data_IF_064715873010
#
_entry.id   IF_064715873010
#
_cell.length_a   1.000
_cell.length_b   1.000
_cell.length_c   1.000
_cell.angle_alpha   90.00
_cell.angle_beta   90.00
_cell.angle_gamma   90.00
#
_symmetry.space_group_name_H-M   'P 1'
#
loop_
_entity.id
_entity.type
_entity.pdbx_description
1 polymer ?
#
# COMPACT_ATOMS: atom_id res chain seq x y z
N UNK A 1 -23.65 11.81 15.58
CA UNK A 1 -24.20 10.94 14.20
C UNK A 1 -23.53 9.95 14.40
N UNK A 2 -24.01 9.02 13.86
CA UNK A 2 -22.76 7.67 13.86
C UNK A 2 -22.78 7.23 12.46
N UNK A 3 -21.85 7.18 11.83
CA UNK A 3 -21.25 7.06 10.19
C UNK A 3 -21.81 5.33 10.33
N UNK A 4 -22.81 4.73 9.51
CA UNK A 4 -23.22 3.67 8.67
C UNK A 4 -21.58 3.69 8.21
N UNK A 5 -21.07 2.38 7.93
CA UNK A 5 -19.92 1.96 7.31
C UNK A 5 -20.02 0.85 6.94
N UNK A 6 -20.68 0.94 5.29
CA UNK A 6 -20.78 -0.28 4.79
C UNK A 6 -19.65 -1.24 3.83
N UNK A 7 -19.78 -2.18 3.89
CA UNK A 7 -18.44 -3.13 3.43
C UNK A 7 -19.17 -4.27 2.63
N UNK A 8 -18.62 -4.54 1.61
CA UNK A 8 -19.11 -5.39 0.18
C UNK A 8 -17.71 -6.51 -0.19
N UNK A 9 -18.09 -7.54 -0.49
CA UNK A 9 -17.66 -8.87 -0.24
C UNK A 9 -17.97 -9.64 -1.67
N UNK A 10 -17.06 -9.46 -2.93
CA UNK A 10 -17.31 -10.67 -3.86
C UNK A 10 -16.64 -11.45 -3.98
N UNK A 11 -16.96 -12.46 -4.46
CA UNK A 11 -16.25 -13.75 -5.19
C UNK A 11 -15.66 -13.39 -6.50
N UNK A 12 -14.10 -13.23 -6.55
CA UNK A 12 -13.33 -12.61 -7.59
C UNK A 12 -13.41 -14.06 -8.72
N UNK A 13 -14.19 -14.15 -9.75
CA UNK A 13 -14.04 -14.74 -10.83
C UNK A 13 -12.68 -14.59 -11.49
N UNK A 14 -11.97 -16.20 -12.06
CA UNK A 14 -11.25 -16.30 -13.02
C UNK A 14 -11.42 -15.42 -14.72
N UNK A 15 -10.45 -14.60 -14.73
CA UNK A 15 -10.29 -13.74 -16.00
C UNK A 15 -8.85 -13.51 -16.51
N UNK A 16 -8.56 -13.33 -17.30
CA UNK A 16 -7.48 -12.83 -18.39
C UNK A 16 -6.61 -11.66 -17.44
N UNK A 17 -7.66 -10.58 -17.04
CA UNK A 17 -7.06 -9.34 -16.47
C UNK A 17 -6.67 -9.68 -15.06
N UNK A 18 -6.87 -10.83 -14.42
CA UNK A 18 -6.52 -11.19 -12.79
C UNK A 18 -5.12 -11.36 -12.75
N UNK A 19 -4.32 -11.01 -13.93
CA UNK A 19 -2.97 -10.89 -13.85
C UNK A 19 -2.44 -9.88 -13.92
N UNK A 20 -3.27 -8.97 -13.68
CA UNK A 20 -2.77 -7.33 -13.96
C UNK A 20 -3.00 -7.00 -11.76
N UNK A 21 -3.76 -7.31 -11.61
CA UNK A 21 -4.12 -7.77 -10.53
C UNK A 21 -2.96 -7.72 -9.26
N UNK A 22 -2.67 -9.19 -9.76
CA UNK A 22 -1.51 -9.91 -9.11
C UNK A 22 -0.32 -9.27 -9.29
N UNK A 23 0.29 -8.20 -10.52
CA UNK A 23 0.97 -8.07 -10.73
C UNK A 23 1.36 -6.46 -9.80
N UNK A 24 0.02 -5.84 -9.47
CA UNK A 24 -0.27 -4.50 -9.16
C UNK A 24 0.36 -4.89 -7.16
N UNK A 25 -0.70 -6.27 -6.65
CA UNK A 25 -0.36 -7.35 -5.55
C UNK A 25 1.19 -7.39 -5.24
N UNK A 26 1.96 -7.89 -6.33
CA UNK A 26 3.16 -8.27 -5.97
C UNK A 26 3.99 -7.11 -5.77
N UNK A 27 4.33 -5.82 -6.48
CA UNK A 27 4.63 -4.35 -6.32
C UNK A 27 4.72 -4.01 -5.15
N UNK A 28 2.75 -4.00 -4.98
CA UNK A 28 2.77 -3.31 -3.22
C UNK A 28 3.53 -4.29 -2.26
N UNK A 29 3.84 -5.34 -2.41
CA UNK A 29 4.54 -6.56 -1.26
C UNK A 29 6.27 -5.43 -1.61
N UNK A 30 6.89 -5.36 -2.87
CA UNK A 30 8.16 -5.09 -2.86
C UNK A 30 8.34 -3.52 -2.62
N UNK A 31 7.00 -3.24 -2.53
CA UNK A 31 7.37 -1.26 -2.11
C UNK A 31 7.20 -1.64 -0.79
N UNK A 32 6.53 -2.52 -0.18
CA UNK A 32 6.73 -2.77 1.44
C UNK A 32 8.14 -3.14 2.16
N UNK A 33 8.59 -4.43 1.13
CA UNK A 33 9.67 -4.18 1.91
C UNK A 33 10.47 -3.36 1.54
N UNK A 34 10.90 -3.22 0.40
CA UNK A 34 11.47 -1.83 -0.17
C UNK A 34 12.21 -0.54 1.52
N UNK A 35 10.76 -0.26 1.37
CA UNK A 35 10.27 1.05 2.78
C UNK A 35 10.69 0.49 4.07
N UNK A 36 10.30 -0.81 4.29
CA UNK A 36 10.53 -1.63 5.67
C UNK A 36 12.68 -1.30 6.12
N UNK A 37 13.60 -1.52 4.62
CA UNK A 37 14.54 -1.76 4.40
C UNK A 37 15.19 -0.49 4.69
N UNK A 38 14.44 1.07 3.92
CA UNK A 38 15.21 1.89 3.89
C UNK A 38 14.82 2.23 5.57
N UNK A 39 13.22 2.30 6.28
CA UNK A 39 13.35 2.50 7.60
C UNK A 39 14.44 1.75 8.65
N UNK A 40 14.62 0.45 8.12
CA UNK A 40 15.76 -0.01 9.27
C UNK A 40 16.85 0.37 9.14
N UNK A 41 17.37 0.59 8.12
CA UNK A 41 18.90 1.46 7.40
C UNK A 41 18.73 2.98 8.41
N UNK A 42 17.90 3.95 7.98
CA UNK A 42 18.20 4.82 8.57
C UNK A 42 18.00 4.45 10.19
N UNK A 43 17.33 3.92 10.68
CA UNK A 43 17.34 3.82 12.05
C UNK A 43 18.86 3.31 12.86
N UNK A 44 19.35 2.42 12.26
CA UNK A 44 21.23 1.82 12.07
C UNK A 44 21.84 3.04 12.36
N UNK A 45 21.66 3.95 10.94
CA UNK A 45 23.02 4.99 10.82
C UNK A 45 22.02 6.02 11.95
N UNK A 46 21.08 6.66 12.10
CA UNK A 46 21.05 7.60 12.72
C UNK A 46 20.44 7.82 14.05
N UNK A 47 20.28 6.70 14.74
CA UNK A 47 19.06 6.25 16.23
C UNK A 47 17.80 6.41 15.83
N UNK A 48 17.08 6.82 14.82
CA UNK A 48 16.02 7.89 14.90
C UNK A 48 15.03 7.22 13.76
N UNK A 49 13.97 7.34 13.92
CA UNK A 49 12.81 6.45 13.39
C UNK A 49 12.90 8.21 11.96
N UNK A 50 12.63 7.11 10.53
CA UNK A 50 12.29 7.68 8.98
C UNK A 50 11.06 8.86 8.93
N UNK A 51 10.89 9.81 8.83
CA UNK A 51 9.76 10.73 8.71
C UNK A 51 9.03 9.92 7.21
N UNK A 52 7.65 9.34 7.66
CA UNK A 52 7.42 8.54 6.51
C UNK A 52 6.94 8.91 5.61
N UNK A 53 6.63 10.85 5.53
CA UNK A 53 6.33 11.81 4.49
C UNK A 53 7.21 11.83 3.81
N UNK A 54 8.54 11.98 4.42
CA UNK A 54 9.70 11.56 3.64
C UNK A 54 9.91 11.02 2.79
N UNK A 55 9.57 9.35 2.59
CA UNK A 55 9.65 7.97 2.40
C UNK A 55 8.71 8.46 1.91
N UNK A 56 7.58 8.64 1.52
CA UNK A 56 6.66 8.79 0.57
C UNK A 56 6.85 9.15 -1.01
N UNK A 57 7.22 10.77 -0.30
CA UNK A 57 8.15 11.76 -1.42
C UNK A 57 9.34 10.46 -2.25
N UNK A 58 10.66 9.43 -1.32
CA UNK A 58 10.91 9.23 -1.99
C UNK A 58 11.04 7.79 -2.95
N UNK A 59 10.03 7.27 -2.29
CA UNK A 59 9.40 6.17 -3.27
C UNK A 59 8.95 6.54 -4.52
N UNK A 60 7.87 7.79 -4.41
CA UNK A 60 7.35 8.62 -5.40
C UNK A 60 8.57 9.17 -6.59
N UNK A 61 9.50 9.54 -6.34
CA UNK A 61 10.49 9.93 -6.90
C UNK A 61 11.22 8.64 -7.66
N UNK A 62 11.96 7.94 -7.14
CA UNK A 62 11.96 6.29 -7.44
C UNK A 62 10.92 5.49 -8.35
N UNK A 63 9.89 5.45 -8.36
CA UNK A 63 9.01 5.51 -9.02
C UNK A 63 8.91 5.94 -10.65
N UNK A 64 9.60 7.31 -10.43
CA UNK A 64 9.20 8.15 -11.90
C UNK A 64 10.25 8.25 -12.70
N UNK A 65 11.53 8.29 -11.57
CA UNK A 65 12.91 9.02 -12.45
C UNK A 65 13.43 7.55 -12.23
N UNK A 66 14.08 6.66 -11.76
CA UNK A 66 14.34 5.23 -12.00
C UNK A 66 13.72 4.25 -12.71
N UNK A 67 15.00 3.98 -13.77
CA UNK A 67 14.94 2.58 -14.44
C UNK A 67 14.70 1.15 -14.03
N UNK A 68 15.71 1.13 -12.78
CA UNK A 68 15.41 0.35 -11.76
C UNK A 68 13.75 -0.24 -11.40
N UNK A 69 13.59 0.85 -11.35
CA UNK A 69 11.74 1.02 -10.02
C UNK A 69 11.23 1.26 -10.79
N UNK A 70 11.22 1.81 -12.17
CA UNK A 70 10.26 1.80 -13.81
C UNK A 70 8.44 1.02 -12.95
N UNK A 71 8.69 -0.41 -12.92
CA UNK A 71 8.06 -1.38 -12.70
C UNK A 71 6.78 -1.25 -11.73
N UNK A 72 7.07 0.04 -10.93
CA UNK A 72 6.65 -0.01 -9.77
C UNK A 72 5.09 1.49 -10.05
N UNK A 73 5.70 1.64 -11.24
CA UNK A 73 4.14 2.72 -11.62
C UNK A 73 2.81 1.49 -12.39
N UNK A 74 2.74 0.01 -12.45
CA UNK A 74 1.75 -0.77 -12.87
C UNK A 74 1.10 -0.72 -11.38
N UNK A 75 0.93 0.07 -9.77
CA UNK A 75 1.13 0.14 -8.67
C UNK A 75 0.05 1.37 -8.56
N UNK A 76 -1.22 1.93 -8.77
CA UNK A 76 -1.33 3.04 -8.61
C UNK A 76 -1.20 3.92 -7.27
N UNK A 77 -0.64 5.69 -7.68
CA UNK A 77 0.13 6.23 -6.68
C UNK A 77 -1.06 6.80 -5.35
N UNK A 78 -2.22 6.04 -5.00
CA UNK A 78 -2.65 6.17 -3.99
C UNK A 78 -2.63 5.11 -3.01
N UNK A 79 -2.05 3.85 -4.05
CA UNK A 79 -2.02 2.62 -3.21
C UNK A 79 -0.43 2.45 -2.59
N UNK A 80 0.15 2.84 -3.82
CA UNK A 80 1.62 3.20 -3.11
C UNK A 80 1.45 4.03 -1.70
N UNK A 81 1.22 5.18 -1.63
CA UNK A 81 0.70 6.17 -0.70
C UNK A 81 0.10 5.04 0.44
N UNK A 82 -0.57 4.11 0.55
CA UNK A 82 -1.65 3.50 1.79
C UNK A 82 -0.23 2.38 2.02
N UNK A 83 0.28 1.51 1.41
CA UNK A 83 1.68 0.54 1.65
C UNK A 83 2.59 1.16 2.08
N UNK A 84 2.73 2.77 2.13
CA UNK A 84 3.48 2.73 3.29
C UNK A 84 3.04 3.41 4.62
N UNK A 85 1.71 3.68 4.67
CA UNK A 85 1.11 4.48 6.16
C UNK A 85 0.44 3.17 6.16
N UNK A 86 0.30 1.73 5.83
CA UNK A 86 0.35 0.62 6.43
C UNK A 86 1.35 0.15 7.29
N UNK A 87 2.89 0.46 6.90
CA UNK A 87 4.48 0.17 7.43
C UNK A 87 3.91 1.19 8.69
N UNK A 88 4.15 2.42 8.46
CA UNK A 88 4.00 3.11 9.64
C UNK A 88 3.16 2.97 10.65
N UNK A 89 1.91 2.82 10.56
CA UNK A 89 0.54 1.83 11.44
C UNK A 89 1.52 1.11 12.03
N UNK A 90 1.81 0.24 11.50
CA UNK A 90 2.93 -1.46 12.24
C UNK A 90 3.84 -0.50 13.04
N UNK A 91 4.42 0.63 12.58
CA UNK A 91 5.46 0.66 13.67
C UNK A 91 4.85 1.88 14.52
N UNK A 92 3.78 2.46 14.09
CA UNK A 92 2.91 3.19 15.93
C UNK A 92 2.54 2.07 16.95
N UNK A 93 1.68 0.67 15.88
CA UNK A 93 1.50 -0.07 17.08
C UNK A 93 2.33 -0.84 17.42
N UNK A 94 3.64 -1.32 17.18
CA UNK A 94 5.00 -1.58 17.96
C UNK A 94 5.23 -0.75 19.35
N UNK A 95 5.55 0.58 18.55
CA UNK A 95 5.94 1.34 19.68
C UNK A 95 4.52 1.25 20.84
N UNK A 96 3.25 1.48 20.47
CA UNK A 96 2.50 1.33 21.71
C UNK A 96 2.19 -0.07 22.57
N UNK A 97 3.04 -1.17 22.22
CA UNK A 97 3.17 -2.10 22.72
C UNK A 97 1.29 -2.85 22.15
N UNK A 98 0.94 -2.69 21.01
CA UNK A 98 0.03 -3.34 20.35
C UNK A 98 0.06 -4.09 19.41
N UNK A 99 1.38 -4.32 19.31
CA UNK A 99 1.71 -5.18 17.92
C UNK A 99 3.27 -5.49 18.18
N UNK A 100 3.33 -6.42 17.09
CA UNK A 100 5.04 -7.07 16.80
C UNK A 100 5.75 -5.87 15.96
N UNK A 101 7.13 -5.89 15.74
CA UNK A 101 7.97 -5.43 14.83
C UNK A 101 7.69 -5.54 13.75
N UNK A 102 7.61 -4.32 12.70
CA UNK A 102 7.67 -5.12 11.37
C UNK A 102 8.61 -5.75 10.43
N UNK A 103 7.92 -6.59 9.86
CA UNK A 103 8.70 -7.53 9.36
C UNK A 103 8.86 -7.61 7.79
N UNK A 104 9.78 -8.09 7.10
CA UNK A 104 10.10 -8.63 5.65
C UNK A 104 8.83 -9.39 4.96
N UNK A 105 7.96 -9.63 4.20
CA UNK A 105 6.98 -9.87 3.40
C UNK A 105 7.65 -10.99 2.42
N UNK A 106 7.25 -12.24 2.03
CA UNK A 106 7.62 -12.45 1.10
C UNK A 106 6.28 -12.47 -0.03
N UNK A 107 6.60 -12.11 -1.23
CA UNK A 107 5.88 -11.04 -2.15
C UNK A 107 4.43 -11.82 -2.21
N UNK A 108 4.58 -13.29 -2.89
CA UNK A 108 4.37 -14.35 -2.43
C UNK A 108 2.60 -14.64 -1.53
N UNK A 109 2.89 -13.81 -0.34
CA UNK A 109 2.27 -13.84 1.14
C UNK A 109 1.48 -12.66 0.98
N UNK A 110 1.52 -11.62 0.38
CA UNK A 110 1.24 -10.19 -0.03
C UNK A 110 0.13 -10.34 -0.81
N UNK A 111 -1.14 -9.57 0.33
CA UNK A 111 -2.96 -10.35 -0.53
C UNK A 111 -3.67 -9.15 -0.53
N UNK A 112 -3.17 -7.38 -0.39
CA UNK A 112 -4.01 -6.29 -0.78
C UNK A 112 -3.55 -5.58 -0.41
N UNK A 113 -4.19 -4.62 -1.85
CA UNK A 113 -3.37 -3.11 -1.70
C UNK A 113 -4.92 -2.34 -1.71
N UNK A 114 -5.15 -0.88 -0.79
CA UNK A 114 -6.36 0.03 -0.91
C UNK A 114 -5.96 1.01 -1.80
N UNK A 115 -7.34 1.29 -2.04
CA UNK A 115 -7.39 2.77 -3.51
C UNK A 115 -8.19 3.53 -2.84
N UNK A 116 -7.79 4.88 -1.91
CA UNK A 116 -8.52 5.30 -1.48
C UNK A 116 -9.53 6.32 -2.05
N UNK A 117 -9.74 6.51 -3.43
CA UNK A 117 -10.26 7.25 -3.79
C UNK A 117 -10.84 6.61 -5.20
N UNK A 118 -11.67 6.14 -5.15
CA UNK A 118 -12.37 5.81 -6.43
C UNK A 118 -13.25 6.75 -7.74
N UNK A 119 -12.55 6.60 -9.06
CA UNK A 119 -14.12 7.58 -9.54
C UNK A 119 -15.04 7.06 -9.92
N UNK A 120 -15.89 6.75 -9.18
CA UNK A 120 -17.04 5.59 -9.43
C UNK A 120 -17.25 5.99 -7.77
N UNK A 121 -18.77 6.09 -7.86
CA UNK A 121 -19.96 6.63 -6.46
C UNK A 121 -20.69 5.15 -6.58
N UNK A 122 -20.98 4.59 -5.27
CA UNK A 122 -22.13 3.72 -5.38
C UNK A 122 -23.24 4.72 -4.68
N UNK A 123 -24.63 4.62 -5.52
CA UNK A 123 -25.83 5.23 -5.66
C UNK A 123 -27.27 4.67 -4.73
N UNK A 124 -27.37 5.13 -4.47
CA UNK A 124 -28.94 3.94 -4.18
C UNK A 124 -29.27 3.23 -5.24
N UNK A 125 -30.24 2.02 -4.73
CA UNK A 125 -30.71 1.75 -5.97
C UNK A 125 -29.99 0.83 -7.20
N UNK A 126 -29.15 0.56 -6.42
CA UNK A 126 -27.72 -0.76 -7.36
C UNK A 126 -27.54 -0.10 -7.97
N UNK A 127 -27.23 1.48 -8.15
CA UNK A 127 -27.07 2.64 -9.16
C UNK A 127 -25.23 2.69 -9.32
N UNK A 128 -24.27 2.81 -10.39
CA UNK A 128 -22.99 3.23 -10.31
C UNK A 128 -23.04 4.40 -10.92
N UNK A 129 -22.14 5.20 -10.50
CA UNK A 129 -21.87 6.80 -11.05
C UNK A 129 -20.35 6.31 -11.72
N UNK A 130 -19.71 6.48 -12.98
CA UNK A 130 -18.67 6.66 -12.96
C UNK A 130 -18.36 7.68 -13.34
N UNK A 131 -17.37 8.77 -12.84
CA UNK A 131 -16.72 10.22 -13.29
C UNK A 131 -17.55 11.04 -11.75
#
# INVERSE_FOLDING_TARGET
MTELRKTYKYRMYKNKANVYLHQQIAIAGLIWNHALALSRRYYRLYGKSINFNHLQKHIAQLRKSSERFCHYQVLGSQAVQDVIQRLEKAYQRFFAGKGGFPHFKKVRKYRSFTLKQAGWKLLDSNKIRIG
#
